data_IF_777875986635
#
_entry.id   IF_777875986635
#
_cell.length_a   1.000
_cell.length_b   1.000
_cell.length_c   1.000
_cell.angle_alpha   90.00
_cell.angle_beta   90.00
_cell.angle_gamma   90.00
#
_symmetry.space_group_name_H-M   'P 1'
#
loop_
_entity.id
_entity.type
_entity.pdbx_description
1 polymer ?
#
# COMPACT_ATOMS: atom_id res chain seq x y z
N UNK A 1 40.86 19.61 -7.63
CA UNK A 1 39.31 19.75 -7.41
C UNK A 1 38.89 21.16 -6.68
N UNK A 2 38.34 22.29 -7.19
CA UNK A 2 37.44 23.52 -6.55
C UNK A 2 36.76 22.80 -5.26
N UNK A 3 36.51 23.10 -4.52
CA UNK A 3 35.32 22.63 -3.71
C UNK A 3 34.01 23.40 -4.63
N UNK A 4 33.01 22.82 -4.07
CA UNK A 4 31.37 23.09 -4.83
C UNK A 4 31.26 24.75 -3.60
N UNK A 5 31.08 25.83 -4.10
CA UNK A 5 30.79 27.00 -3.75
C UNK A 5 29.37 26.16 -2.22
N UNK A 6 29.84 26.78 -1.11
CA UNK A 6 28.11 26.43 -0.52
C UNK A 6 27.02 26.83 -0.39
N UNK A 7 25.54 25.85 -0.38
CA UNK A 7 24.52 26.94 -1.11
C UNK A 7 24.47 28.37 0.29
N UNK A 8 24.01 29.39 -0.75
CA UNK A 8 23.06 30.35 0.28
C UNK A 8 22.21 30.08 1.10
N UNK A 9 22.93 30.64 2.46
CA UNK A 9 22.36 30.02 3.99
C UNK A 9 21.08 30.32 4.37
N UNK A 10 20.46 31.18 3.07
CA UNK A 10 18.88 32.00 3.05
C UNK A 10 17.86 31.31 2.33
N UNK A 11 17.90 30.38 1.40
CA UNK A 11 17.34 29.95 0.24
C UNK A 11 16.35 28.88 1.57
N UNK A 12 14.89 28.77 1.49
CA UNK A 12 13.96 27.65 2.02
C UNK A 12 14.24 26.70 1.16
N UNK A 13 14.88 25.35 2.21
CA UNK A 13 14.72 24.02 1.54
C UNK A 13 13.38 23.90 0.87
N UNK A 14 13.64 23.10 -0.73
CA UNK A 14 12.65 22.95 -1.59
C UNK A 14 11.60 22.14 -0.85
N UNK A 15 10.59 21.88 -0.85
CA UNK A 15 9.34 21.39 -0.07
C UNK A 15 9.53 19.97 -0.61
N UNK A 16 9.92 19.15 0.34
CA UNK A 16 9.70 17.72 -0.10
C UNK A 16 8.75 17.04 -0.18
N UNK A 17 8.41 15.82 -1.20
CA UNK A 17 7.37 15.32 -1.49
C UNK A 17 7.13 14.18 -0.23
N UNK A 18 6.04 14.16 0.91
CA UNK A 18 5.95 13.03 1.92
C UNK A 18 6.43 11.64 1.59
N UNK A 19 7.04 10.51 2.18
CA UNK A 19 7.18 9.02 1.57
C UNK A 19 5.73 8.48 1.36
N UNK A 20 5.10 8.75 2.30
CA UNK A 20 3.63 8.60 2.55
C UNK A 20 3.14 9.01 0.91
N UNK A 21 3.19 9.74 0.10
CA UNK A 21 3.10 9.90 -0.87
C UNK A 21 3.56 9.04 -2.03
N UNK A 22 5.21 8.90 -1.82
CA UNK A 22 5.53 8.41 -3.07
C UNK A 22 5.60 7.01 -2.78
N UNK A 23 5.02 6.29 -1.55
CA UNK A 23 4.75 4.93 -1.67
C UNK A 23 3.07 4.85 -1.77
N UNK A 24 2.23 5.89 -1.99
CA UNK A 24 1.05 5.66 -1.83
C UNK A 24 0.84 5.51 -3.58
N UNK A 25 2.18 6.55 -3.84
CA UNK A 25 1.63 6.32 -6.04
C UNK A 25 2.27 5.05 -5.80
N UNK A 26 3.56 4.56 -5.74
CA UNK A 26 3.92 3.53 -5.94
C UNK A 26 3.22 2.04 -5.68
N UNK A 27 2.02 2.06 -4.72
CA UNK A 27 1.53 1.24 -4.69
C UNK A 27 -0.22 1.29 -5.86
N UNK A 28 -0.35 2.82 -6.24
CA UNK A 28 -1.09 3.25 -7.47
C UNK A 28 -0.76 2.45 -8.83
N UNK A 29 0.91 2.65 -9.12
CA UNK A 29 1.26 2.15 -10.34
C UNK A 29 1.26 0.43 -9.79
N UNK A 30 1.69 -0.19 -8.94
CA UNK A 30 1.66 -1.07 -8.81
C UNK A 30 0.89 -2.03 -9.39
N UNK A 31 -0.92 -1.09 -8.99
CA UNK A 31 -2.38 -1.54 -9.09
C UNK A 31 -2.53 -2.03 -10.81
N UNK A 32 -1.81 -1.23 -11.09
CA UNK A 32 -1.89 -1.57 -13.09
C UNK A 32 -1.33 -2.40 -13.34
N UNK A 33 -0.18 -3.44 -12.69
CA UNK A 33 0.48 -4.50 -12.65
C UNK A 33 -0.90 -5.70 -12.63
N UNK A 34 -1.87 -5.70 -12.07
CA UNK A 34 -3.05 -6.27 -11.52
C UNK A 34 -3.26 -7.12 -12.89
N UNK A 35 -4.08 -8.60 -12.87
CA UNK A 35 -4.60 -8.77 -14.35
C UNK A 35 -5.96 -9.02 -14.30
N UNK A 36 -6.62 -8.49 -12.71
CA UNK A 36 -7.50 -9.12 -12.24
C UNK A 36 -8.90 -8.12 -13.17
N UNK A 37 -9.96 -8.57 -13.82
CA UNK A 37 -10.72 -7.91 -14.49
C UNK A 37 -11.56 -7.24 -13.32
N UNK A 38 -11.94 -7.47 -12.30
CA UNK A 38 -12.90 -6.09 -11.62
C UNK A 38 -12.16 -5.03 -10.82
N UNK A 39 -11.55 -5.65 -10.16
CA UNK A 39 -10.39 -4.40 -9.40
C UNK A 39 -9.06 -4.60 -9.76
N UNK A 40 -7.89 -3.54 -10.29
CA UNK A 40 -6.71 -3.60 -9.86
C UNK A 40 -6.46 -3.08 -8.30
N UNK A 41 -6.01 -3.43 -7.52
CA UNK A 41 -5.31 -2.75 -6.10
C UNK A 41 -4.01 -3.46 -6.09
N UNK A 42 -3.19 -2.45 -5.85
CA UNK A 42 -1.81 -2.26 -5.01
C UNK A 42 -1.12 -2.10 -3.90
N UNK A 43 0.06 -2.70 -3.40
CA UNK A 43 0.17 -2.15 -2.27
C UNK A 43 1.83 -2.52 -2.12
N UNK A 44 2.06 -1.78 -1.17
CA UNK A 44 3.06 -1.40 -0.19
C UNK A 44 3.39 -1.47 1.28
N UNK A 45 4.32 -2.28 1.82
CA UNK A 45 4.43 -2.62 3.29
C UNK A 45 6.01 -1.81 3.21
N UNK A 46 6.09 -0.79 3.94
CA UNK A 46 7.20 -0.37 4.78
C UNK A 46 7.70 -0.11 6.13
N UNK A 47 8.73 -0.11 6.88
CA UNK A 47 9.22 -0.04 8.43
C UNK A 47 8.63 1.26 8.88
N UNK A 48 8.18 1.28 9.99
CA UNK A 48 7.51 1.95 10.83
C UNK A 48 7.99 3.72 10.28
N UNK A 49 9.03 3.67 10.29
CA UNK A 49 10.18 4.97 10.02
C UNK A 49 10.04 5.52 8.41
N UNK A 50 9.34 4.52 7.83
CA UNK A 50 9.39 4.45 6.70
C UNK A 50 10.83 4.64 5.68
N UNK A 51 11.59 4.18 5.87
CA UNK A 51 13.03 4.52 5.69
C UNK A 51 13.81 2.86 4.76
N UNK A 52 12.65 1.76 4.50
CA UNK A 52 12.59 0.55 3.93
C UNK A 52 11.52 0.15 3.63
N UNK A 53 11.17 -0.70 2.17
CA UNK A 53 10.45 -0.88 1.83
C UNK A 53 10.56 -2.71 2.17
N UNK A 54 9.35 -3.07 3.05
CA UNK A 54 9.59 -4.51 3.27
C UNK A 54 8.81 -5.57 1.99
N UNK A 55 7.82 -4.76 1.53
CA UNK A 55 7.15 -5.74 0.64
C UNK A 55 6.48 -5.07 -0.57
N UNK A 56 5.66 -5.66 -1.99
CA UNK A 56 5.20 -4.86 -3.00
C UNK A 56 3.96 -6.00 -3.14
N UNK A 57 2.83 -5.53 -3.51
CA UNK A 57 1.58 -6.28 -4.03
C UNK A 57 1.02 -6.21 -4.79
N UNK A 58 0.16 -6.39 -5.96
CA UNK A 58 -0.63 -6.38 -7.15
C UNK A 58 -1.78 -7.61 -6.50
N UNK A 59 -2.91 -7.46 -6.54
CA UNK A 59 -3.80 -8.44 -6.84
C UNK A 59 -3.65 -9.28 -8.23
N UNK A 60 -3.95 -10.33 -8.20
CA UNK A 60 -3.84 -11.76 -9.30
C UNK A 60 -3.79 -12.98 -8.99
N UNK A 61 -3.60 -13.95 -9.76
CA UNK A 61 -3.14 -14.95 -10.06
C UNK A 61 -1.86 -15.53 -9.17
N UNK A 62 -2.13 -16.91 -8.73
CA UNK A 62 -0.93 -17.14 -7.97
C UNK A 62 0.59 -17.87 -9.06
N UNK A 63 1.75 -17.75 -8.40
CA UNK A 63 2.46 -17.70 -9.70
C UNK A 63 2.65 -19.09 -10.49
N UNK A 64 2.68 -19.26 -11.47
CA UNK A 64 2.57 -20.24 -12.58
C UNK A 64 1.41 -20.74 -12.72
N UNK A 65 0.26 -20.20 -12.78
CA UNK A 65 -0.78 -19.98 -13.35
C UNK A 65 -1.59 -19.30 -14.02
N UNK A 66 -2.49 -19.34 -15.04
CA UNK A 66 -2.65 -18.23 -15.97
C UNK A 66 -3.03 -16.73 -15.01
N UNK A 67 -2.51 -15.87 -16.10
CA UNK A 67 -2.26 -14.26 -15.54
C UNK A 67 -3.92 -14.12 -15.89
N UNK A 68 -4.76 -14.50 -15.08
CA UNK A 68 -6.51 -14.01 -15.23
C UNK A 68 -7.56 -14.63 -14.18
N UNK A 69 -8.04 -14.02 -13.93
CA UNK A 69 -9.52 -14.55 -12.83
C UNK A 69 -9.48 -16.21 -13.25
N UNK A 70 -9.70 -16.89 -12.06
CA UNK A 70 -10.41 -18.32 -12.58
C UNK A 70 -11.89 -18.56 -12.34
N UNK A 71 -12.81 -17.58 -11.93
CA UNK A 71 -13.94 -16.93 -12.28
C UNK A 71 -14.39 -15.63 -12.43
N UNK A 72 -15.52 -15.39 -13.29
CA UNK A 72 -16.26 -14.33 -13.56
C UNK A 72 -17.26 -13.88 -12.71
N UNK A 73 -17.49 -14.85 -11.37
CA UNK A 73 -18.48 -14.83 -10.42
C UNK A 73 -17.79 -13.71 -9.33
N UNK A 74 -19.20 -12.35 -9.18
CA UNK A 74 -18.57 -11.52 -7.99
C UNK A 74 -18.39 -12.30 -6.51
N UNK A 75 -16.73 -11.79 -6.21
CA UNK A 75 -16.68 -12.35 -5.34
C UNK A 75 -15.73 -13.42 -5.27
N UNK A 76 -15.59 -14.25 -6.34
CA UNK A 76 -15.26 -15.69 -6.13
C UNK A 76 -13.95 -15.47 -7.74
N UNK A 77 -13.60 -14.38 -7.55
CA UNK A 77 -12.66 -14.38 -9.15
C UNK A 77 -11.17 -15.30 -8.99
N UNK A 78 -11.11 -16.09 -7.89
CA UNK A 78 -9.54 -16.55 -7.42
C UNK A 78 -7.95 -16.04 -7.24
N UNK A 79 -8.33 -14.41 -7.57
CA UNK A 79 -7.29 -13.93 -7.81
C UNK A 79 -6.95 -13.53 -6.13
N UNK A 80 -5.49 -13.73 -5.48
CA UNK A 80 -4.69 -13.39 -4.27
C UNK A 80 -5.01 -11.91 -4.42
N UNK A 81 -5.59 -11.13 -3.47
CA UNK A 81 -5.15 -9.77 -2.54
C UNK A 81 -4.55 -9.19 -3.05
N UNK A 82 -4.15 -7.68 -3.45
CA UNK A 82 -2.70 -7.16 -3.31
C UNK A 82 -2.12 -6.80 -1.55
N UNK A 83 -2.80 -6.95 -0.85
CA UNK A 83 -2.82 -6.96 0.64
C UNK A 83 -2.04 -8.54 1.27
N UNK A 84 -2.25 -9.50 0.21
CA UNK A 84 -2.11 -11.14 0.70
C UNK A 84 -0.46 -11.06 0.31
N UNK A 85 -0.62 -10.69 -1.30
CA UNK A 85 0.71 -10.66 -1.79
C UNK A 85 2.02 -10.28 -1.26
N UNK A 86 1.60 -9.11 -0.80
CA UNK A 86 2.09 -7.69 0.29
C UNK A 86 2.76 -8.37 1.33
N UNK A 87 1.97 -8.42 2.00
CA UNK A 87 2.37 -9.61 3.71
C UNK A 87 3.01 -10.83 3.44
N UNK A 88 2.92 -11.63 2.35
CA UNK A 88 3.50 -12.60 2.44
C UNK A 88 5.36 -12.64 1.64
N UNK A 89 5.42 -11.63 1.02
CA UNK A 89 6.40 -10.91 1.30
C UNK A 89 7.41 -10.39 2.36
N UNK A 90 6.33 -9.29 3.08
CA UNK A 90 6.89 -8.78 4.47
C UNK A 90 6.70 -9.53 5.32
N UNK A 91 6.20 -10.54 5.44
CA UNK A 91 6.59 -11.49 6.86
C UNK A 91 5.41 -10.58 8.31
N UNK A 92 5.90 -11.52 9.01
CA UNK A 92 5.44 -10.89 10.32
C UNK A 92 6.29 -10.86 11.52
N UNK A 93 7.48 -10.75 11.35
CA UNK A 93 8.61 -10.79 12.13
C UNK A 93 9.12 -9.05 12.31
N UNK A 94 9.02 -8.09 11.72
CA UNK A 94 8.78 -6.85 11.99
C UNK A 94 7.90 -6.40 12.61
N UNK A 95 7.58 -5.53 13.76
CA UNK A 95 6.88 -5.03 14.51
C UNK A 95 6.61 -3.43 13.71
N UNK A 96 5.46 -3.32 14.04
CA UNK A 96 4.92 -1.56 13.55
C UNK A 96 4.82 -1.18 12.29
N UNK A 97 5.02 -2.13 11.13
CA UNK A 97 5.26 -1.62 9.72
C UNK A 97 4.17 -0.98 9.39
N UNK A 98 4.15 -0.33 8.56
CA UNK A 98 3.22 0.65 7.70
C UNK A 98 2.81 -0.13 6.48
N UNK A 99 1.14 -0.29 5.89
CA UNK A 99 0.47 -0.58 5.08
C UNK A 99 -0.15 0.70 4.21
N UNK A 100 0.31 0.60 2.18
CA UNK A 100 -0.04 1.31 1.80
C UNK A 100 -0.99 0.90 0.49
N UNK A 101 -2.76 0.73 0.47
CA UNK A 101 -2.76 0.19 -0.89
C UNK A 101 -3.79 1.58 -1.19
N UNK A 102 -3.86 1.04 -2.10
CA UNK A 102 -4.75 1.73 -3.32
C UNK A 102 -6.41 1.86 -3.26
N UNK A 103 -6.71 0.88 -2.64
CA UNK A 103 -8.31 0.80 -1.97
C UNK A 103 -8.14 -0.02 -0.89
N UNK A 104 -9.14 0.47 0.13
CA UNK A 104 -9.12 -0.15 1.22
C UNK A 104 -9.22 -1.63 1.33
N UNK A 105 -8.45 -2.33 2.20
CA UNK A 105 -8.96 -3.89 2.31
C UNK A 105 -10.13 -4.31 2.79
N UNK A 106 -10.66 -5.57 2.81
CA UNK A 106 -11.50 -6.57 2.88
C UNK A 106 -11.17 -7.17 4.60
N UNK A 107 -12.26 -7.53 4.91
CA UNK A 107 -12.51 -8.21 6.44
C UNK A 107 -11.29 -9.25 6.59
N UNK A 108 -10.99 -10.04 5.50
CA UNK A 108 -9.92 -11.41 5.59
C UNK A 108 -8.73 -10.31 5.39
N UNK A 109 -8.12 -9.43 4.38
CA UNK A 109 -6.89 -8.98 4.12
C UNK A 109 -6.96 -8.44 5.85
N UNK A 110 -8.07 -7.05 6.34
CA UNK A 110 -7.93 -6.56 7.55
C UNK A 110 -7.25 -8.10 8.63
N UNK A 111 -8.15 -8.96 8.92
CA UNK A 111 -7.13 -9.68 9.64
C UNK A 111 -6.08 -10.07 9.54
N UNK A 112 -5.38 -10.44 8.35
CA UNK A 112 -4.19 -10.73 7.95
C UNK A 112 -3.31 -9.48 8.39
N UNK A 113 -3.80 -8.53 8.13
CA UNK A 113 -2.75 -7.21 8.61
C UNK A 113 -2.50 -7.50 10.16
N UNK A 114 -3.72 -7.45 10.67
CA UNK A 114 -3.74 -7.26 12.45
C UNK A 114 -2.45 -8.20 12.89
N UNK A 115 -2.71 -9.04 11.95
CA UNK A 115 -1.60 -10.36 12.86
C UNK A 115 -0.46 -10.35 12.06
N UNK A 116 0.13 -9.85 11.30
CA UNK A 116 1.07 -9.23 10.87
C UNK A 116 1.79 -8.23 11.48
N UNK A 117 1.46 -7.52 12.50
CA UNK A 117 2.51 -6.62 13.20
C UNK A 117 2.31 -5.16 12.11
N UNK A 118 1.53 -5.33 11.18
CA UNK A 118 1.06 -3.47 10.84
C UNK A 118 0.20 -3.23 11.68
N UNK A 119 1.13 -1.63 11.85
CA UNK A 119 -0.27 -0.85 13.01
C UNK A 119 -0.49 0.34 12.16
N UNK A 120 -0.15 0.78 10.75
CA UNK A 120 -1.13 1.71 10.02
C UNK A 120 -1.22 1.13 8.56
N UNK A 121 -2.31 1.77 8.77
CA UNK A 121 -2.83 1.40 6.59
C UNK A 121 -3.05 2.65 6.30
N UNK A 122 -2.71 3.30 5.14
CA UNK A 122 -2.84 4.44 4.21
C UNK A 122 -3.90 3.59 3.66
N UNK A 123 -4.74 4.25 2.74
CA UNK A 123 -5.27 3.87 1.82
C UNK A 123 -6.15 5.19 0.64
N UNK A 124 -6.40 5.06 -0.73
CA UNK A 124 -6.73 5.93 -0.99
C UNK A 124 -7.99 5.70 -1.26
N UNK A 125 -8.37 4.76 -1.65
CA UNK A 125 -10.05 5.10 -2.12
C UNK A 125 -10.52 3.91 -1.17
N UNK A 126 -12.00 4.06 -0.35
CA UNK A 126 -12.93 3.49 -0.34
C UNK A 126 -13.49 2.59 -0.96
N UNK A 127 -13.27 1.07 -0.69
CA UNK A 127 -14.14 0.13 -0.84
C UNK A 127 -15.53 0.00 -0.65
N UNK A 128 -16.41 0.13 -1.53
CA UNK A 128 -17.66 -0.48 -1.00
C UNK A 128 -18.38 -0.85 0.58
N UNK A 129 -17.70 -1.60 0.62
CA UNK A 129 -17.75 -2.50 2.34
C UNK A 129 -16.75 -1.89 3.22
N UNK A 130 -17.45 -1.04 3.93
CA UNK A 130 -16.17 -0.55 5.29
C UNK A 130 -16.14 -1.31 6.14
N UNK A 131 -16.43 -2.64 5.79
CA UNK A 131 -15.92 -3.45 7.43
C UNK A 131 -14.89 -4.47 7.62
N UNK A 132 -13.93 -3.98 6.11
CA UNK A 132 -12.45 -4.43 6.72
C UNK A 132 -11.89 -3.21 7.37
N UNK A 133 -12.39 -2.22 6.91
CA UNK A 133 -11.69 -0.76 8.03
C UNK A 133 -12.04 -0.63 9.56
N UNK A 134 -13.17 -1.09 9.61
CA UNK A 134 -13.88 -1.34 10.77
C UNK A 134 -12.93 -2.44 11.82
N UNK A 135 -12.94 -3.70 11.07
CA UNK A 135 -11.82 -4.60 11.70
C UNK A 135 -10.83 -4.36 11.72
N UNK A 136 -10.09 -3.32 11.28
CA UNK A 136 -8.66 -2.96 11.63
C UNK A 136 -8.82 -2.14 12.51
N UNK A 137 -9.49 -0.88 12.97
CA UNK A 137 -10.01 0.13 14.09
C UNK A 137 -9.93 -1.10 15.30
N UNK A 138 -11.12 -1.45 14.79
CA UNK A 138 -10.93 -3.17 16.29
C UNK A 138 -9.66 -3.82 16.84
N UNK A 139 -8.95 -3.84 15.36
CA UNK A 139 -7.69 -4.48 15.91
C UNK A 139 -6.60 -3.38 16.01
N UNK A 140 -6.94 -2.48 16.54
CA UNK A 140 -6.32 -1.49 16.89
C UNK A 140 -4.69 -1.06 15.93
N UNK A 141 -5.22 -1.33 14.76
CA UNK A 141 -4.51 -0.58 13.70
C UNK A 141 -5.16 0.78 12.90
N UNK A 142 -4.43 2.32 13.18
CA UNK A 142 -4.51 3.35 12.68
C UNK A 142 -4.81 3.28 10.63
N UNK A 143 -5.83 3.97 10.79
CA UNK A 143 -6.65 3.68 9.56
C UNK A 143 -6.85 5.27 8.89
N UNK A 144 -5.89 5.58 7.79
CA UNK A 144 -5.78 7.00 7.78
C UNK A 144 -6.26 6.81 5.55
N UNK A 145 -7.58 7.96 5.43
CA UNK A 145 -7.83 7.78 3.91
C UNK A 145 -6.81 8.96 3.84
N UNK A 146 -6.02 8.65 2.29
CA UNK A 146 -4.65 9.16 2.20
C UNK A 146 -5.06 9.97 1.15
N UNK A 147 -5.15 11.36 1.20
CA UNK A 147 -5.20 12.26 -0.16
C UNK A 147 -4.00 12.61 -0.75
N UNK A 148 -4.25 13.20 -1.56
CA UNK A 148 -3.24 13.32 -2.81
C UNK A 148 -2.44 14.83 -1.91
N UNK A 149 -1.13 14.82 -2.09
CA UNK A 149 -0.57 15.92 -1.86
C UNK A 149 -0.27 16.86 -2.81
N UNK A 150 -0.74 18.06 -1.84
CA UNK A 150 -0.90 19.68 -2.16
C UNK A 150 -0.30 19.93 -3.54
N UNK A 151 1.04 20.07 -3.56
CA UNK A 151 2.33 20.26 -4.29
C UNK A 151 2.67 19.58 -5.38
N UNK A 152 1.98 18.95 -6.02
CA UNK A 152 2.33 18.05 -7.07
C UNK A 152 2.01 18.40 -8.31
N UNK A 153 1.69 19.92 -8.55
CA UNK A 153 2.25 20.17 -10.42
C UNK A 153 2.49 21.63 -9.98
N UNK A 154 3.86 21.84 -9.31
CA UNK A 154 4.72 22.70 -9.34
C UNK A 154 6.01 22.93 -10.53
#
# INVERSE_FOLDING_TARGET
MARPEPLPENEPAPDRIPLEEVYMRMAEELAKRSTCARLQVGSVIATGDLTQVLGIGYNGNARGLPNRCDSTQPGSCGCLHSEQNCLIKAGAQIPGKVMFVSASPCVMCAKMIINTNVTRVYYREAYRDPAGLDVLRQGGVEVILYNRWRNLWR
#
